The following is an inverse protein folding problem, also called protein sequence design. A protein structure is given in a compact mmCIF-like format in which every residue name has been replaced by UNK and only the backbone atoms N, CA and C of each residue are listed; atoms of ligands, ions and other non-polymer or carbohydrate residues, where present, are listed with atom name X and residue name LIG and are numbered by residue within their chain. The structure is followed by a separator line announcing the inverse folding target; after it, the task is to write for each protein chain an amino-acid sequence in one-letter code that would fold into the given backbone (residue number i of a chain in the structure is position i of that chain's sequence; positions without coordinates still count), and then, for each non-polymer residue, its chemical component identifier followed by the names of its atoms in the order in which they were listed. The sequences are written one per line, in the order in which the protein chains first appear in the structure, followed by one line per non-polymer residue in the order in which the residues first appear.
data_IF_825867740308
#
_entry.id   IF_825867740308
#
_cell.length_a   1.000
_cell.length_b   1.000
_cell.length_c   1.000
_cell.angle_alpha   90.00
_cell.angle_beta   90.00
_cell.angle_gamma   90.00
#
_symmetry.space_group_name_H-M   'P 1'
#
loop_
_entity.id
_entity.type
_entity.pdbx_description
1 polymer ?
#
# COMPACT_ATOMS: atom_id res chain seq x y z
N UNK A 1 17.50 21.70 -1.08
CA UNK A 1 15.54 22.11 -1.34
C UNK A 1 15.55 21.34 0.24
N UNK A 2 14.40 22.29 1.43
CA UNK A 2 13.65 21.90 2.15
C UNK A 2 12.70 20.87 1.54
N UNK A 3 12.83 19.53 2.27
CA UNK A 3 11.78 18.65 1.41
C UNK A 3 10.88 19.28 1.82
N UNK A 4 9.20 18.77 0.98
CA UNK A 4 7.96 19.14 1.28
C UNK A 4 7.19 18.32 2.57
N UNK A 5 6.68 18.57 3.07
CA UNK A 5 5.76 17.92 4.12
C UNK A 5 5.33 16.79 4.18
N UNK A 6 5.72 15.60 4.08
CA UNK A 6 5.74 14.20 3.82
C UNK A 6 4.31 14.29 5.32
N UNK A 7 3.93 14.97 5.87
CA UNK A 7 2.99 14.80 6.67
C UNK A 7 1.39 15.35 6.31
N UNK A 8 1.53 16.09 5.55
CA UNK A 8 0.07 15.86 5.32
C UNK A 8 -0.51 15.05 4.37
N UNK A 9 0.25 13.52 4.20
CA UNK A 9 -0.78 12.67 3.94
C UNK A 9 -0.44 11.07 4.90
N UNK A 10 -1.71 11.22 5.75
CA UNK A 10 -1.92 9.66 6.22
C UNK A 10 -1.46 8.89 5.82
N UNK A 11 -0.93 7.88 6.25
CA UNK A 11 -0.51 6.81 5.43
C UNK A 11 -2.22 5.62 5.07
N UNK A 12 -3.26 5.46 6.17
CA UNK A 12 -3.95 5.30 6.10
C UNK A 12 -4.83 5.44 5.06
N UNK A 13 -5.18 6.53 4.36
CA UNK A 13 -5.25 6.93 3.42
C UNK A 13 -4.66 6.89 2.04
N UNK A 14 -3.47 6.53 1.52
CA UNK A 14 -2.69 5.83 0.98
C UNK A 14 -3.30 4.80 0.47
N UNK A 15 -2.93 4.05 1.90
CA UNK A 15 -3.59 2.21 1.97
C UNK A 15 -5.13 2.65 1.46
N UNK A 16 -6.08 3.02 1.86
CA UNK A 16 -7.26 3.03 1.52
C UNK A 16 -7.53 3.03 -0.40
N UNK A 17 -6.79 4.22 -0.61
CA UNK A 17 -6.69 4.55 -2.37
C UNK A 17 -6.47 3.45 -2.89
N UNK A 18 -5.03 2.71 -2.51
CA UNK A 18 -4.76 1.34 -3.25
C UNK A 18 -5.28 0.45 -2.97
N UNK A 19 -6.29 0.15 -2.30
CA UNK A 19 -7.73 -0.50 -2.30
C UNK A 19 -8.71 -0.52 -2.89
N UNK A 20 -9.26 0.49 -3.12
CA UNK A 20 -10.18 1.48 -4.18
C UNK A 20 -9.56 0.98 -5.84
N UNK A 21 -8.31 1.34 -6.32
CA UNK A 21 -7.35 1.09 -7.47
C UNK A 21 -7.23 -0.27 -7.35
N UNK A 22 -6.89 -1.28 -6.47
CA UNK A 22 -6.88 -2.84 -6.65
C UNK A 22 -7.97 -3.85 -6.74
N UNK A 23 -8.89 -2.60 -6.51
CA UNK A 23 -10.54 -3.22 -6.88
C UNK A 23 -10.84 -3.54 -7.75
N UNK A 24 -10.29 -1.95 -8.81
CA UNK A 24 -10.75 -1.66 -10.39
C UNK A 24 -10.39 -2.24 -10.98
N UNK A 25 -10.10 -3.71 -11.63
CA UNK A 25 -9.89 -4.52 -12.61
C UNK A 25 -10.63 -4.04 -13.41
N UNK A 26 -10.36 -4.49 -14.47
CA UNK A 26 -11.38 -4.44 -15.86
C UNK A 26 -12.72 -4.86 -16.00
N UNK A 27 -12.93 -6.19 -15.25
CA UNK A 27 -14.36 -6.60 -14.92
C UNK A 27 -15.48 -5.67 -13.75
N UNK A 28 -14.35 -5.43 -12.82
CA UNK A 28 -15.16 -4.56 -11.68
C UNK A 28 -15.27 -2.55 -12.40
N UNK A 29 -14.52 -2.61 -12.94
CA UNK A 29 -14.67 -1.38 -13.64
C UNK A 29 -15.85 -1.61 -14.81
N UNK A 30 -16.30 -2.36 -15.34
CA UNK A 30 -16.63 -2.89 -16.49
C UNK A 30 -17.99 -2.85 -15.95
N UNK A 31 -18.14 -3.65 -14.78
CA UNK A 31 -19.72 -3.57 -13.70
C UNK A 31 -20.22 -2.40 -13.04
N UNK A 32 -19.08 -1.74 -12.86
CA UNK A 32 -19.23 -0.12 -11.88
C UNK A 32 -20.05 1.08 -12.52
N UNK A 33 -19.56 0.75 -14.44
CA UNK A 33 -19.68 1.95 -15.44
C UNK A 33 -21.04 1.39 -15.94
N UNK A 34 -21.56 -0.03 -16.04
CA UNK A 34 -23.06 -0.35 -16.53
C UNK A 34 -24.17 -0.07 -15.11
N UNK A 35 -23.54 -0.34 -13.96
CA UNK A 35 -24.56 0.45 -13.13
C UNK A 35 -24.61 1.80 -13.01
N UNK A 36 -24.02 2.77 -13.08
CA UNK A 36 -23.74 4.05 -13.52
C UNK A 36 -24.40 4.53 -14.81
N UNK A 37 -24.28 3.73 -16.39
CA UNK A 37 -24.73 4.22 -17.57
C UNK A 37 -26.24 4.14 -17.85
N UNK A 38 -27.01 3.39 -16.87
CA UNK A 38 -28.38 2.61 -16.84
C UNK A 38 -28.85 2.79 -15.98
N UNK A 39 -30.16 2.79 -16.12
CA UNK A 39 -31.01 2.20 -14.77
C UNK A 39 -31.32 0.46 -14.89
N UNK A 40 -29.90 -0.08 -15.11
CA UNK A 40 -30.19 -1.78 -14.56
C UNK A 40 -29.79 -1.54 -13.15
N UNK A 41 -31.03 -2.29 -12.48
CA UNK A 41 -30.98 -2.44 -11.07
C UNK A 41 -30.66 -4.42 -10.71
N UNK A 42 -30.63 -5.38 -11.79
CA UNK A 42 -30.61 -6.82 -11.44
C UNK A 42 -28.66 -7.23 -11.76
N UNK A 43 -28.45 -7.78 -10.68
CA UNK A 43 -27.39 -9.05 -11.52
C UNK A 43 -26.95 -9.68 -12.86
N UNK A 44 -28.21 -9.62 -13.31
CA UNK A 44 -28.72 -10.57 -14.96
C UNK A 44 -27.97 -10.16 -15.77
N UNK A 45 -29.04 -8.48 -15.90
CA UNK A 45 -28.07 -7.63 -16.97
C UNK A 45 -27.24 -6.88 -16.69
N UNK A 46 -26.47 -6.78 -15.59
CA UNK A 46 -25.04 -6.47 -15.49
C UNK A 46 -23.95 -7.68 -15.61
N UNK A 47 -24.64 -8.91 -15.41
CA UNK A 47 -23.73 -9.86 -16.03
C UNK A 47 -23.89 -10.29 -17.68
N UNK A 48 -24.62 -10.13 -18.11
CA UNK A 48 -24.95 -9.96 -19.58
C UNK A 48 -24.31 -8.62 -20.42
N UNK A 49 -24.27 -7.58 -19.49
CA UNK A 49 -23.48 -6.25 -20.66
C UNK A 49 -22.10 -6.49 -20.39
N UNK A 50 -21.48 -7.10 -19.46
CA UNK A 50 -19.77 -7.61 -19.32
C UNK A 50 -19.57 -9.47 -19.84
N UNK A 51 -20.59 -9.79 -20.50
CA UNK A 51 -19.99 -11.16 -20.68
C UNK A 51 -19.40 -12.28 -19.54
N UNK A 52 -20.14 -12.06 -18.41
CA UNK A 52 -19.56 -12.94 -17.26
C UNK A 52 -20.50 -13.90 -16.67
N UNK A 53 -20.80 -14.51 -15.74
CA UNK A 53 -22.05 -14.93 -14.84
C UNK A 53 -22.37 -14.05 -13.92
N UNK A 54 -23.95 -14.56 -13.47
CA UNK A 54 -24.76 -13.61 -12.37
C UNK A 54 -23.46 -13.97 -10.92
N UNK A 55 -23.03 -15.06 -10.85
CA UNK A 55 -22.19 -15.28 -9.46
C UNK A 55 -21.06 -14.67 -9.43
N UNK A 56 -20.66 -14.28 -10.65
CA UNK A 56 -19.49 -13.76 -10.76
C UNK A 56 -19.31 -11.86 -10.22
N UNK A 57 -20.20 -11.98 -11.27
CA UNK A 57 -21.01 -10.43 -11.32
C UNK A 57 -21.13 -10.09 -9.15
N UNK A 58 -22.19 -11.10 -8.51
CA UNK A 58 -22.35 -10.77 -7.01
C UNK A 58 -20.60 -10.77 -6.28
N UNK A 59 -19.75 -11.01 -7.08
CA UNK A 59 -18.46 -11.10 -5.94
C UNK A 59 -18.36 -9.95 -6.39
N UNK A 60 -18.11 -9.13 -7.55
CA UNK A 60 -17.92 -8.14 -8.39
C UNK A 60 -18.67 -6.55 -7.31
N UNK A 61 -19.59 -6.91 -7.18
CA UNK A 61 -20.57 -6.20 -6.98
C UNK A 61 -20.17 -6.10 -4.97
N UNK A 62 -20.35 -7.29 -4.40
CA UNK A 62 -19.85 -7.21 -2.87
C UNK A 62 -18.15 -6.39 -3.02
N UNK A 63 -17.09 -6.95 -3.97
CA UNK A 63 -16.16 -5.98 -3.78
C UNK A 63 -16.29 -4.60 -3.46
N UNK A 64 -16.56 -4.25 -4.53
CA UNK A 64 -17.08 -2.49 -4.37
C UNK A 64 -17.91 -1.65 -3.43
N UNK A 65 -18.52 -2.87 -3.00
CA UNK A 65 -19.42 -2.50 -1.80
C UNK A 65 -18.90 -2.31 -0.47
N UNK A 66 -17.26 -3.14 -0.61
CA UNK A 66 -16.48 -3.83 0.66
C UNK A 66 -15.40 -2.72 0.43
N UNK A 67 -15.02 -2.29 0.12
CA UNK A 67 -14.19 -1.08 0.31
C UNK A 67 -14.11 -0.08 0.94
N UNK A 68 -12.91 0.69 1.53
CA UNK A 68 -13.13 1.59 2.73
C UNK A 68 -13.87 2.72 2.33
N UNK A 69 -14.24 3.41 1.32
CA UNK A 69 -15.23 4.02 0.84
C UNK A 69 -16.17 3.38 -0.23
N UNK A 70 -17.20 2.90 0.01
CA UNK A 70 -17.96 1.97 -1.04
C UNK A 70 -18.38 2.75 -2.12
N UNK A 71 -17.97 2.20 -3.18
CA UNK A 71 -18.37 3.13 -4.47
C UNK A 71 -19.50 2.81 -4.85
N UNK A 72 -20.40 1.46 -4.58
CA UNK A 72 -21.90 1.17 -4.96
C UNK A 72 -22.50 0.91 -3.45
N UNK A 73 -23.72 1.43 -2.99
CA UNK A 73 -25.04 1.41 -2.29
C UNK A 73 -25.96 0.38 -2.54
N UNK A 74 -26.16 -0.53 -1.49
CA UNK A 74 -27.68 -1.69 -1.22
C UNK A 74 -28.47 -0.57 -0.80
N UNK A 75 -29.89 -0.39 -1.98
CA UNK A 75 -30.67 0.22 -1.49
C UNK A 75 -32.04 -0.61 -1.98
N UNK A 76 -32.60 -1.45 -0.43
CA UNK A 76 -33.44 -2.44 -0.95
C UNK A 76 -32.71 -3.78 -1.00
N UNK A 77 -33.25 -4.19 -2.62
CA UNK A 77 -33.17 -5.00 -3.40
C UNK A 77 -31.88 -4.98 -4.13
N UNK A 78 -31.88 -3.55 -4.86
CA UNK A 78 -31.31 -3.00 -5.60
C UNK A 78 -29.54 -2.28 -5.37
N UNK A 79 -28.96 -2.19 -6.19
CA UNK A 79 -27.34 -1.35 -5.98
C UNK A 79 -27.60 -0.18 -6.55
N UNK A 80 -26.95 0.87 -6.01
CA UNK A 80 -26.71 2.28 -6.83
C UNK A 80 -25.25 2.76 -6.68
N UNK A 81 -24.53 3.18 -7.62
CA UNK A 81 -23.50 3.65 -7.48
C UNK A 81 -23.94 4.92 -6.25
N UNK A 82 -22.41 5.16 -5.78
CA UNK A 82 -22.26 5.96 -4.71
C UNK A 82 -21.83 7.49 -5.29
N UNK A 83 -21.97 8.49 -4.90
CA UNK A 83 -21.22 9.83 -4.93
C UNK A 83 -19.92 9.82 -4.96
N UNK A 84 -19.41 9.09 -4.83
CA UNK A 84 -17.84 8.75 -4.22
C UNK A 84 -17.53 7.64 -5.88
N UNK A 85 -18.31 6.50 -5.84
CA UNK A 85 -18.11 5.84 -7.08
C UNK A 85 -18.04 6.73 -8.46
N UNK A 86 -19.44 7.64 -8.32
CA UNK A 86 -19.57 8.48 -9.70
C UNK A 86 -18.16 9.56 -9.98
N UNK A 87 -17.79 10.16 -8.56
CA UNK A 87 -16.52 10.68 -8.85
C UNK A 87 -15.16 9.72 -9.31
N UNK A 88 -15.14 8.78 -8.82
CA UNK A 88 -14.24 7.69 -9.57
C UNK A 88 -14.33 7.33 -11.00
N UNK A 89 -15.55 6.83 -11.26
CA UNK A 89 -15.56 6.48 -12.83
C UNK A 89 -15.28 8.18 -13.22
N UNK A 90 -15.59 9.44 -12.92
CA UNK A 90 -15.33 10.89 -13.59
C UNK A 90 -13.78 10.52 -13.53
N UNK A 91 -12.75 10.24 -13.06
CA UNK A 91 -11.13 10.86 -12.71
C UNK A 91 -10.85 9.50 -13.13
N UNK A 92 -11.07 7.97 -13.69
CA UNK A 92 -10.56 7.06 -14.71
C UNK A 92 -11.01 7.20 -16.12
N UNK A 93 -12.53 8.15 -15.99
CA UNK A 93 -12.57 7.96 -17.57
C UNK A 93 -11.68 9.14 -18.19
N UNK A 94 -11.45 10.24 -17.55
CA UNK A 94 -10.66 11.09 -17.78
C UNK A 94 -9.57 10.33 -17.91
N UNK A 95 -9.19 9.80 -16.86
CA UNK A 95 -7.48 9.21 -17.23
C UNK A 95 -7.25 8.20 -18.49
N UNK A 96 -8.16 7.16 -18.98
CA UNK A 96 -8.10 6.74 -19.85
C UNK A 96 -8.37 7.33 -21.26
N UNK A 97 -9.54 8.42 -21.43
CA UNK A 97 -9.25 9.21 -22.77
C UNK A 97 -8.00 10.16 -22.84
N UNK A 98 -7.45 10.59 -21.89
CA UNK A 98 -6.08 10.75 -22.16
C UNK A 98 -4.88 9.82 -22.47
N UNK A 99 -5.12 8.64 -22.18
CA UNK A 99 -4.27 7.88 -22.78
C UNK A 99 -4.75 7.21 -24.32
N UNK A 100 -5.98 7.60 -24.29
CA UNK A 100 -6.79 7.41 -25.83
C UNK A 100 -7.56 5.91 -26.10
N UNK A 101 -7.85 5.99 -24.57
CA UNK A 101 -9.23 4.52 -24.58
C UNK A 101 -10.33 5.06 -24.09
N UNK A 102 -11.55 5.41 -25.06
CA UNK A 102 -12.69 5.64 -24.94
C UNK A 102 -13.40 4.76 -24.03
N UNK A 103 -13.46 4.62 -22.31
CA UNK A 103 -14.34 3.79 -22.20
C UNK A 103 -16.02 3.37 -22.07
N UNK A 104 -16.34 4.46 -22.74
CA UNK A 104 -17.73 3.87 -23.72
C UNK A 104 -18.15 3.08 -24.73
N UNK A 105 -16.74 3.54 -25.90
CA UNK A 105 -16.14 2.76 -26.92
C UNK A 105 -16.20 1.50 -27.02
N UNK A 106 -15.98 0.64 -25.24
CA UNK A 106 -15.42 -0.35 -25.23
C UNK A 106 -16.39 -1.24 -25.00
N UNK A 107 -16.37 -2.44 -26.16
CA UNK A 107 -17.26 -3.49 -25.95
C UNK A 107 -17.07 -4.86 -25.02
N UNK A 108 -17.14 -4.44 -23.89
CA UNK A 108 -17.33 -5.16 -22.56
C UNK A 108 -17.26 -6.55 -22.37
N UNK A 109 -18.27 -7.20 -23.71
CA UNK A 109 -18.24 -8.43 -23.88
C UNK A 109 -17.00 -9.36 -24.82
N UNK A 110 -16.07 -8.83 -25.20
CA UNK A 110 -15.04 -9.04 -25.76
C UNK A 110 -14.00 -9.05 -25.09
N UNK A 111 -13.14 -10.26 -25.20
CA UNK A 111 -11.41 -9.98 -24.28
C UNK A 111 -10.63 -9.33 -24.69
N UNK A 112 -10.89 -8.71 -26.03
CA UNK A 112 -9.44 -8.15 -26.42
C UNK A 112 -9.92 -6.57 -26.17
N UNK A 113 -10.78 -5.83 -25.87
CA UNK A 113 -11.16 -4.85 -24.99
C UNK A 113 -10.87 -4.97 -23.74
N UNK A 114 -10.94 -5.69 -22.85
CA UNK A 114 -11.04 -5.51 -21.96
C UNK A 114 -9.47 -5.85 -21.41
N UNK A 115 -8.68 -6.50 -22.16
CA UNK A 115 -6.96 -6.70 -22.30
C UNK A 115 -6.34 -5.39 -22.79
N UNK A 116 -7.04 -4.34 -23.18
CA UNK A 116 -6.62 -3.24 -24.03
C UNK A 116 -6.81 -2.13 -22.31
N UNK A 117 -7.74 -2.71 -22.15
CA UNK A 117 -8.34 -1.58 -20.39
C UNK A 117 -7.30 -2.21 -19.38
N UNK A 118 -6.86 -3.46 -19.40
CA UNK A 118 -6.42 -3.84 -18.64
C UNK A 118 -4.46 -3.70 -18.89
N UNK A 119 -4.44 -3.14 -19.94
CA UNK A 119 -2.79 -2.94 -20.07
C UNK A 119 -3.28 -1.58 -19.95
N UNK A 120 -3.51 -0.52 -19.59
CA UNK A 120 -3.36 0.70 -19.05
C UNK A 120 -3.64 0.94 -18.01
N UNK A 121 -4.53 -0.08 -17.11
CA UNK A 121 -4.63 -0.18 -15.43
C UNK A 121 -3.35 -0.99 -14.90
N UNK A 122 -2.91 -2.13 -15.73
CA UNK A 122 -1.22 -2.79 -15.46
C UNK A 122 0.00 -1.31 -15.12
N UNK A 123 0.61 -1.59 -14.17
CA UNK A 123 0.42 -2.63 -13.09
C UNK A 123 -0.27 -2.19 -11.77
N UNK A 124 -1.54 -1.22 -11.50
CA UNK A 124 -2.10 -0.80 -10.63
C UNK A 124 -2.97 -2.00 -10.38
N UNK A 125 -3.81 -2.71 -11.04
CA UNK A 125 -4.94 -3.95 -10.60
C UNK A 125 -4.52 -5.13 -10.71
N UNK A 126 -3.18 -5.49 -11.21
CA UNK A 126 -2.40 -6.80 -10.90
C UNK A 126 -1.67 -6.81 -9.47
N UNK A 127 -1.68 -5.32 -8.60
CA UNK A 127 -0.87 -5.59 -7.48
C UNK A 127 -1.62 -6.27 -5.90
N UNK A 128 -1.36 -7.44 -5.93
CA UNK A 128 -2.04 -7.57 -4.59
C UNK A 128 -0.93 -6.78 -2.96
N UNK A 129 -0.26 -5.83 -3.52
CA UNK A 129 0.50 -5.17 -2.72
C UNK A 129 -0.01 -3.64 -2.01
N UNK A 130 0.26 -3.13 -1.08
CA UNK A 130 0.42 -1.79 -1.08
C UNK A 130 1.39 -0.99 -1.63
N UNK A 131 2.65 -1.83 -1.89
CA UNK A 131 4.01 -1.07 -2.42
C UNK A 131 4.03 -0.43 -3.42
N UNK A 132 3.30 -0.67 -4.57
CA UNK A 132 2.97 0.06 -5.65
C UNK A 132 2.50 1.42 -5.54
N UNK A 133 1.59 1.98 -4.90
CA UNK A 133 0.61 3.12 -3.93
C UNK A 133 1.57 3.63 -3.53
N UNK A 134 2.62 2.64 -2.17
CA UNK A 134 3.23 3.78 -1.67
C UNK A 134 4.64 4.07 -2.86
N UNK A 135 4.95 3.97 -3.44
CA UNK A 135 5.82 4.16 -4.96
C UNK A 135 5.37 4.92 -5.66
N UNK A 136 3.56 5.40 -6.16
CA UNK A 136 2.83 6.08 -6.86
C UNK A 136 3.01 7.68 -5.60
N UNK A 137 2.77 7.55 -4.52
CA UNK A 137 2.82 8.61 -3.32
C UNK A 137 4.27 9.21 -3.30
N UNK A 138 5.30 8.53 -3.34
CA UNK A 138 6.85 9.11 -3.16
C UNK A 138 7.23 9.69 -4.57
N UNK A 139 6.37 9.17 -5.73
CA UNK A 139 6.99 9.58 -7.10
C UNK A 139 5.99 11.64 -7.26
N UNK A 140 4.85 10.80 -6.68
CA UNK A 140 4.35 12.14 -6.43
C UNK A 140 4.84 13.13 -5.96
N UNK A 141 5.36 13.24 -4.85
CA UNK A 141 6.47 14.13 -3.90
C UNK A 141 7.38 14.56 -4.23
N UNK A 142 8.40 13.90 -5.44
CA UNK A 142 9.18 14.53 -5.61
C UNK A 142 9.50 14.51 -7.30
N UNK A 143 8.63 14.16 -7.94
CA UNK A 143 8.30 14.25 -9.70
C UNK A 143 7.91 15.73 -9.95
N UNK A 144 7.61 16.46 -9.15
CA UNK A 144 7.56 17.68 -9.02
C UNK A 144 5.88 18.33 -10.06
N UNK A 145 5.01 17.25 -10.19
CA UNK A 145 4.06 17.26 -10.50
C UNK A 145 2.97 18.44 -10.61
N UNK A 146 3.20 19.19 -9.82
CA UNK A 146 2.08 20.31 -9.35
C UNK A 146 1.74 21.48 -10.44
N UNK A 147 0.90 21.05 -11.34
CA UNK A 147 0.09 22.48 -11.89
C UNK A 147 0.28 21.74 -14.08
N UNK A 148 0.92 20.78 -14.08
CA UNK A 148 0.40 20.70 -15.22
C UNK A 148 1.07 21.27 -16.35
N UNK A 149 2.50 21.68 -16.37
CA UNK A 149 2.84 22.69 -17.22
C UNK A 149 4.39 22.45 -16.95
N UNK A 150 4.92 20.80 -17.61
CA UNK A 150 6.37 20.66 -16.91
C UNK A 150 6.26 19.61 -17.46
N UNK A 151 7.80 18.98 -17.77
CA UNK A 151 8.33 17.43 -18.12
C UNK A 151 8.70 17.27 -16.01
N UNK A 152 7.82 16.04 -16.06
CA UNK A 152 8.50 15.66 -14.56
C UNK A 152 9.56 15.54 -13.98
N UNK A 153 10.21 15.83 -13.34
CA UNK A 153 11.91 15.44 -12.61
C UNK A 153 11.75 13.77 -12.42
N UNK A 154 13.46 13.91 -12.58
CA UNK A 154 13.53 12.32 -12.82
C UNK A 154 13.99 12.11 -10.89
N UNK A 155 13.37 11.04 -10.54
CA UNK A 155 13.40 10.69 -9.66
C UNK A 155 14.49 9.34 -9.04
N UNK A 156 15.34 10.34 -7.65
CA UNK A 156 16.27 8.78 -7.19
C UNK A 156 15.67 7.82 -6.60
N UNK A 157 15.93 6.25 -6.91
CA UNK A 157 15.54 5.07 -6.42
C UNK A 157 15.49 5.10 -4.81
N UNK A 158 16.94 5.75 -4.54
CA UNK A 158 17.24 5.30 -2.85
C UNK A 158 16.50 6.39 -1.98
N UNK A 159 15.83 7.79 -2.57
CA UNK A 159 14.49 8.66 -2.05
C UNK A 159 13.52 7.95 -2.70
N UNK A 160 13.27 7.56 -3.35
CA UNK A 160 11.84 6.48 -2.89
C UNK A 160 12.20 5.37 -1.91
N UNK A 161 13.26 4.86 -1.86
CA UNK A 161 13.41 3.58 -1.04
C UNK A 161 12.96 3.85 0.57
N UNK A 162 13.77 5.38 1.09
CA UNK A 162 13.56 5.96 1.95
C UNK A 162 12.24 6.21 2.29
N UNK A 163 11.45 6.91 1.29
CA UNK A 163 9.64 7.13 1.64
C UNK A 163 8.94 6.04 2.07
N UNK A 164 9.24 4.96 1.08
CA UNK A 164 8.24 3.99 1.00
C UNK A 164 8.96 3.02 2.44
N UNK A 165 10.08 2.93 3.10
CA UNK A 165 10.36 2.56 4.49
C UNK A 165 9.74 3.34 5.29
N UNK A 166 9.86 4.65 5.60
CA UNK A 166 9.72 5.45 6.74
C UNK A 166 7.78 5.31 6.56
N UNK A 167 6.85 5.33 5.43
CA UNK A 167 5.85 5.14 5.38
C UNK A 167 5.21 3.12 5.60
N UNK A 168 6.40 2.53 5.90
CA UNK A 168 6.56 0.54 6.40
C UNK A 168 6.39 0.92 7.71
N UNK A 169 7.57 1.60 8.02
CA UNK A 169 8.21 1.91 9.35
C UNK A 169 6.73 2.18 10.43
N UNK A 170 5.72 3.05 10.09
CA UNK A 170 4.63 4.27 10.34
C UNK A 170 3.66 2.75 11.04
N UNK A 171 3.78 1.28 9.76
CA UNK A 171 2.86 0.32 10.32
C UNK A 171 3.63 -0.44 10.87
N UNK A 172 4.44 -0.39 11.44
CA UNK A 172 5.08 -1.77 12.26
C UNK A 172 5.62 -2.86 10.75
N UNK A 173 5.98 -2.49 9.86
CA UNK A 173 6.35 -3.51 8.43
C UNK A 173 7.56 -2.99 8.19
N UNK A 174 8.15 -3.89 7.56
CA UNK A 174 9.46 -3.84 7.00
C UNK A 174 9.28 -4.20 5.24
N UNK A 175 9.92 -3.18 4.22
CA UNK A 175 10.50 -3.77 3.35
C UNK A 175 12.01 -3.34 2.79
N UNK A 176 12.77 -4.10 1.85
CA UNK A 176 13.96 -4.75 1.60
C UNK A 176 13.73 -3.60 0.33
N UNK A 177 14.92 -2.88 0.09
CA UNK A 177 15.52 -2.34 -1.25
C UNK A 177 15.53 -3.05 -2.37
N UNK A 178 15.45 -4.56 -2.32
CA UNK A 178 14.93 -5.83 -3.47
C UNK A 178 13.57 -5.55 -3.60
N UNK A 179 12.45 -5.50 -2.93
CA UNK A 179 10.97 -5.58 -3.29
C UNK A 179 11.02 -3.92 -3.66
N UNK A 180 11.18 -2.92 -3.48
CA UNK A 180 10.99 -1.44 -4.07
C UNK A 180 11.15 -1.96 -5.41
N UNK A 181 12.64 -1.69 -5.29
CA UNK A 181 13.40 -1.99 -6.72
C UNK A 181 12.51 -3.29 -7.99
N UNK A 182 11.79 -4.33 -7.38
CA UNK A 182 10.90 -5.42 -8.09
C UNK A 182 9.70 -4.39 -8.50
N UNK A 183 9.11 -3.45 -7.62
CA UNK A 183 8.24 -2.63 -7.95
C UNK A 183 7.92 -1.38 -9.54
N UNK A 184 9.07 -0.94 -8.86
CA UNK A 184 10.01 0.02 -9.96
C UNK A 184 9.96 -1.03 -11.33
N UNK A 185 10.74 -1.99 -11.72
CA UNK A 185 10.65 -3.19 -12.76
C UNK A 185 9.45 -3.30 -12.94
N UNK A 186 8.65 -3.78 -12.15
CA UNK A 186 7.41 -3.62 -12.90
C UNK A 186 6.22 -2.60 -13.84
N UNK A 187 6.84 -1.29 -13.10
CA UNK A 187 6.11 -0.13 -13.47
C UNK A 187 6.87 0.25 -15.20
N UNK A 188 8.27 -0.32 -15.06
CA UNK A 188 8.44 -0.02 -16.14
C UNK A 188 8.53 -1.06 -17.55
N UNK A 189 8.08 -2.22 -17.04
CA UNK A 189 8.09 -3.19 -17.58
C UNK A 189 6.16 -3.37 -18.23
N UNK A 190 5.33 -2.28 -17.10
CA UNK A 190 4.65 -1.64 -17.74
C UNK A 190 4.30 -0.10 -18.02
N UNK A 191 5.20 0.11 -18.98
CA UNK A 191 5.62 1.49 -19.70
C UNK A 191 4.89 2.53 -18.65
N UNK A 192 5.05 2.43 -17.33
CA UNK A 192 4.43 3.96 -16.33
C UNK A 192 5.70 4.56 -15.97
N UNK A 193 7.11 3.84 -16.10
CA UNK A 193 8.12 5.06 -15.74
C UNK A 193 9.67 4.37 -16.75
N UNK A 194 10.34 4.80 -17.21
CA UNK A 194 11.89 4.51 -17.40
C UNK A 194 12.56 4.27 -16.19
N UNK A 195 13.25 3.72 -16.19
CA UNK A 195 14.32 3.17 -15.30
C UNK A 195 16.08 3.05 -15.42
N UNK A 196 16.58 3.94 -14.99
CA UNK A 196 18.46 3.39 -15.13
C UNK A 196 18.75 2.59 -14.36
N UNK A 197 18.46 2.52 -13.32
CA UNK A 197 19.18 1.94 -12.14
C UNK A 197 19.60 2.58 -10.80
N UNK A 198 18.90 3.95 -11.27
CA UNK A 198 19.77 4.97 -10.29
C UNK A 198 18.08 6.02 -10.37
N UNK A 199 17.55 6.40 -11.28
CA UNK A 199 16.77 7.58 -11.56
C UNK A 199 15.97 7.31 -12.00
N UNK A 200 14.53 7.52 -11.78
CA UNK A 200 13.29 6.92 -12.19
C UNK A 200 12.23 8.20 -13.07
N UNK A 201 11.70 8.04 -14.10
CA UNK A 201 11.11 9.02 -15.17
C UNK A 201 10.05 9.06 -15.56
N UNK A 202 8.99 9.52 -15.11
CA UNK A 202 7.75 9.42 -15.39
C UNK A 202 7.23 9.59 -16.88
N UNK A 203 7.14 8.17 -17.39
CA UNK A 203 6.29 8.64 -18.63
C UNK A 203 4.45 9.15 -19.09
N UNK A 204 4.45 9.09 -19.82
CA UNK A 204 2.97 10.02 -20.31
C UNK A 204 1.72 8.90 -19.35
N UNK A 205 1.57 7.72 -19.50
CA UNK A 205 0.94 6.96 -18.36
C UNK A 205 1.50 6.85 -17.22
N UNK A 206 2.88 6.98 -16.74
CA UNK A 206 3.19 7.46 -15.41
C UNK A 206 2.75 8.15 -14.75
N UNK A 207 2.69 9.43 -15.60
CA UNK A 207 1.94 10.80 -14.85
C UNK A 207 0.57 10.73 -15.01
N UNK A 208 -0.17 9.83 -15.75
CA UNK A 208 -1.73 9.71 -15.46
C UNK A 208 -1.83 9.00 -14.25
N UNK A 209 -0.65 7.78 -14.10
CA UNK A 209 -0.90 7.20 -12.64
C UNK A 209 -1.19 7.45 -11.98
N UNK A 210 -0.24 8.80 -11.58
CA UNK A 210 0.07 9.49 -10.33
C UNK A 210 -0.73 10.54 -10.01
N UNK A 211 -1.58 11.14 -10.67
CA UNK A 211 -2.32 12.05 -10.86
C UNK A 211 -3.66 10.88 -10.67
N UNK A 212 -3.73 9.59 -10.91
CA UNK A 212 -4.96 9.26 -10.32
C UNK A 212 -5.31 8.68 -9.25
N UNK A 213 -4.11 8.15 -8.65
CA UNK A 213 -4.03 8.22 -7.69
C UNK A 213 -3.75 9.44 -6.29
N UNK A 214 -3.40 10.30 -6.98
CA UNK A 214 -3.59 11.70 -6.15
C UNK A 214 -4.94 12.44 -6.12
N UNK A 215 -5.63 12.46 -7.17
CA UNK A 215 -7.08 12.80 -7.35
C UNK A 215 -8.47 12.04 -6.38
N UNK A 216 -7.97 10.79 -6.63
CA UNK A 216 -8.66 10.01 -4.64
C UNK A 216 -8.05 9.95 -4.04
N UNK A 217 -6.83 9.77 -3.48
CA UNK A 217 -6.08 9.79 -2.24
C UNK A 217 -6.41 11.64 -1.77
N UNK A 218 -6.92 12.87 -2.64
CA UNK A 218 -7.64 14.16 -2.51
C UNK A 218 -8.90 13.90 -1.79
N UNK A 219 -9.89 12.78 -2.67
CA UNK A 219 -10.81 12.74 -2.53
C UNK A 219 -11.82 12.27 -1.09
N UNK A 220 -11.01 11.17 -1.09
CA UNK A 220 -11.53 10.32 0.39
C UNK A 220 -10.89 11.43 1.69
N UNK A 221 -9.72 11.98 1.23
CA UNK A 221 -9.37 13.49 2.51
C UNK A 221 -10.45 14.42 2.90
N UNK A 222 -11.64 14.41 1.64
CA UNK A 222 -12.60 15.79 1.38
C UNK A 222 -13.68 14.87 2.40
N UNK A 223 -14.05 13.70 2.55
CA UNK A 223 -14.90 13.18 2.75
C UNK A 223 -14.46 12.86 4.37
N UNK A 224 -13.37 12.54 4.88
CA UNK A 224 -12.86 12.32 6.17
C UNK A 224 -12.69 13.46 6.64
N UNK A 225 -13.07 14.40 6.13
CA UNK A 225 -12.82 16.25 6.76
C UNK A 225 -14.42 16.26 7.37
N UNK A 226 -15.22 15.84 6.19
CA UNK A 226 -16.64 16.30 6.20
C UNK A 226 -17.41 15.52 7.33
N UNK A 227 -16.70 14.18 7.42
CA UNK A 227 -17.41 13.16 8.48
C UNK A 227 -17.05 13.54 9.56
N UNK A 228 -16.21 13.89 9.92
CA UNK A 228 -15.39 14.90 11.36
C UNK A 228 -15.79 15.80 11.55
N UNK A 229 -16.52 16.92 10.81
CA UNK A 229 -16.95 18.17 10.96
C UNK A 229 -18.53 17.77 11.76
N UNK A 230 -19.90 17.24 10.71
CA UNK A 230 -20.82 16.69 11.20
C UNK A 230 -20.54 15.84 12.66
N UNK A 231 -20.11 15.28 12.82
CA UNK A 231 -19.72 14.56 14.40
C UNK A 231 -19.13 15.38 15.07
N UNK A 232 -19.11 16.79 15.03
CA UNK A 232 -18.14 17.98 15.88
C UNK A 232 -19.67 18.68 16.55
N UNK A 233 -20.70 19.15 15.46
CA UNK A 233 -22.09 19.89 16.11
C UNK A 233 -22.98 19.09 16.72
N UNK A 234 -22.82 17.77 16.48
CA UNK A 234 -24.35 16.81 16.93
C UNK A 234 -24.47 16.61 18.83
N UNK A 235 -24.21 17.69 19.16
CA UNK A 235 -23.90 17.55 20.82
C UNK A 235 -24.39 18.43 21.45
N UNK A 236 -25.21 19.30 20.85
CA UNK A 236 -25.64 20.33 22.15
C UNK A 236 -27.83 20.57 21.78
N UNK A 237 -28.42 20.70 22.76
CA UNK A 237 -29.95 21.18 22.72
C UNK A 237 -30.52 20.00 21.93
N UNK A 238 -30.93 18.95 23.03
CA UNK A 238 -32.46 19.08 23.47
C UNK A 238 -32.10 17.93 24.94
N UNK A 239 -32.77 18.11 26.15
CA UNK A 239 -32.99 17.69 27.37
C UNK A 239 -34.61 17.89 27.84
N UNK A 240 -35.24 16.60 27.94
CA UNK A 240 -36.29 17.02 28.53
C UNK A 240 -37.78 16.89 27.65
N UNK A 241 -38.36 15.41 27.42
CA UNK A 241 -39.39 14.76 28.59
C UNK A 241 -40.07 13.33 28.77
N UNK A 242 -39.76 13.11 29.96
CA UNK A 242 -40.36 11.77 29.91
C UNK A 242 -41.86 11.66 29.50
N UNK A 243 -42.12 10.40 28.58
CA UNK A 243 -44.08 10.01 29.05
C UNK A 243 -43.74 8.21 28.86
N UNK A 244 -43.81 7.60 29.96
CA UNK A 244 -44.25 6.27 29.86
C UNK A 244 -45.26 5.45 29.25
N UNK A 245 -44.99 4.40 28.57
CA UNK A 245 -45.69 3.51 28.51
C UNK A 245 -44.85 1.93 28.20
N UNK A 246 -44.71 1.09 28.91
CA UNK A 246 -44.82 -0.19 29.33
C UNK A 246 -45.96 -0.92 28.98
N UNK A 247 -45.55 -2.64 28.84
CA UNK A 247 -46.66 -3.76 29.10
C UNK A 247 -47.24 -3.92 27.21
N UNK A 248 -46.92 -5.00 27.11
CA UNK A 248 -47.09 -6.27 28.25
C UNK A 248 -46.42 -7.99 27.16
N UNK A 249 -46.16 -8.80 27.91
CA UNK A 249 -45.67 -9.76 27.39
C UNK A 249 -46.35 -11.33 26.12
N UNK A 250 -45.74 -11.69 25.70
CA UNK A 250 -45.90 -13.07 24.38
C UNK A 250 -45.08 -14.22 24.53
N UNK A 251 -45.46 -14.92 24.72
CA UNK A 251 -44.36 -16.70 25.06
C UNK A 251 -44.05 -17.13 24.29
N UNK A 252 -42.69 -17.94 23.96
CA UNK A 252 -43.17 -19.31 23.84
C UNK A 252 -43.61 -20.36 22.38
N UNK A 253 -42.97 -21.06 21.81
CA UNK A 253 -42.89 -22.82 21.92
C UNK A 253 -41.77 -23.35 21.21
N UNK A 254 -41.94 -24.66 21.36
CA UNK A 254 -40.36 -25.08 20.97
C UNK A 254 -40.00 -25.70 19.17
N UNK A 255 -39.04 -26.55 18.96
CA UNK A 255 -38.64 -27.28 18.41
C UNK A 255 -39.17 -29.02 18.20
N UNK A 256 -39.49 -29.41 17.41
CA UNK A 256 -38.50 -31.30 17.31
C UNK A 256 -37.68 -30.92 16.65
N UNK A 257 -36.74 -32.46 16.70
CA UNK A 257 -35.86 -32.79 15.77
C UNK A 257 -35.99 -34.45 15.21
N UNK A 258 -35.41 -34.80 14.57
CA UNK A 258 -35.23 -35.75 13.81
C UNK A 258 -34.79 -36.15 12.65
N UNK A 259 -33.54 -36.36 12.36
CA UNK A 259 -33.14 -38.04 12.45
C UNK A 259 -33.62 -38.91 11.40
N UNK A 260 -33.13 -39.20 10.39
CA UNK A 260 -33.36 -40.31 10.31
C UNK A 260 -32.09 -40.97 8.70
N UNK A 261 -31.56 -42.00 8.77
CA UNK A 261 -29.87 -42.34 7.47
C UNK A 261 -30.11 -43.07 6.65
N UNK A 262 -28.93 -43.48 5.92
CA UNK A 262 -29.07 -44.81 4.91
C UNK A 262 -29.18 -45.24 3.38
N UNK A 263 -27.98 -44.34 2.75
CA UNK A 263 -27.22 -45.93 1.97
C UNK A 263 -26.60 -46.05 0.98
N UNK A 264 -25.59 -46.08 0.78
CA UNK A 264 -24.68 -46.83 -0.50
C UNK A 264 -24.99 -46.94 -2.13
N UNK A 265 -23.84 -46.38 -2.50
CA UNK A 265 -22.74 -47.09 -3.43
C UNK A 265 -21.54 -45.97 -3.75
N UNK A 266 -20.36 -46.41 -3.86
CA UNK A 266 -19.39 -47.11 -4.71
C UNK A 266 -19.82 -47.08 -6.49
N UNK A 267 -18.66 -47.17 -6.69
CA UNK A 267 -17.46 -46.47 -6.83
C UNK A 267 -16.73 -46.02 -8.27
N UNK A 268 -15.35 -45.51 -9.21
CA UNK A 268 -14.10 -46.68 -8.55
C UNK A 268 -12.76 -45.71 -9.22
N UNK A 269 -11.34 -45.09 -8.48
CA UNK A 269 -10.71 -45.12 -9.26
C UNK A 269 -10.21 -44.04 -9.95
N UNK A 270 -8.95 -43.43 -9.66
CA UNK A 270 -8.34 -42.72 -10.52
C UNK A 270 -6.75 -41.76 -10.22
N UNK A 271 -5.65 -43.38 -9.85
CA UNK A 271 -4.24 -42.35 -9.37
C UNK A 271 -3.41 -41.43 -10.35
N UNK A 272 -2.48 -40.20 -9.67
CA UNK A 272 -1.33 -40.75 -9.70
C UNK A 272 -0.95 -39.66 -8.80
N UNK A 273 0.18 -39.29 -7.59
CA UNK A 273 1.43 -39.56 -7.44
C UNK A 273 1.92 -39.45 -6.20
N UNK A 274 2.95 -40.32 -5.65
CA UNK A 274 3.76 -39.83 -5.02
C UNK A 274 3.65 -39.61 -2.85
N UNK A 275 4.05 -40.26 -2.53
CA UNK A 275 5.07 -40.79 -1.67
C UNK A 275 6.42 -40.00 -1.89
N UNK A 276 6.43 -39.11 -0.34
CA UNK A 276 7.27 -39.56 0.30
C UNK A 276 7.32 -38.84 2.09
N UNK A 277 7.45 -40.07 2.45
CA UNK A 277 7.71 -39.85 4.43
C UNK A 277 8.75 -40.09 4.59
N UNK A 278 9.32 -39.20 5.74
CA UNK A 278 10.06 -40.05 6.57
C UNK A 278 9.11 -39.65 8.58
N UNK A 279 8.55 -41.10 8.88
CA UNK A 279 8.69 -40.58 10.60
C UNK A 279 9.63 -40.51 10.93
N UNK A 280 9.72 -39.86 12.25
CA UNK A 280 8.71 -39.40 13.39
C UNK A 280 8.95 -40.17 14.60
N UNK A 281 9.39 -38.85 15.42
CA UNK A 281 9.55 -39.16 17.08
C UNK A 281 8.83 -38.16 17.83
N UNK A 282 8.14 -38.55 18.78
CA UNK A 282 7.05 -37.97 19.17
C UNK A 282 7.09 -37.82 20.96
N UNK A 283 6.55 -36.15 21.18
CA UNK A 283 6.29 -35.84 22.78
C UNK A 283 5.58 -34.48 22.98
N UNK A 284 4.63 -34.14 22.89
CA UNK A 284 4.36 -33.17 23.89
C UNK A 284 3.55 -31.84 23.51
N UNK A 285 1.95 -32.12 23.03
CA UNK A 285 1.36 -30.66 23.11
C UNK A 285 1.41 -30.54 24.75
N UNK A 286 1.94 -28.63 24.85
CA UNK A 286 0.15 -28.16 24.72
C UNK A 286 -0.05 -26.94 24.31
N UNK A 287 -0.92 -26.57 23.92
CA UNK A 287 -1.68 -25.28 23.34
C UNK A 287 -2.79 -25.10 23.99
N UNK A 288 -3.21 -23.46 24.01
CA UNK A 288 -2.78 -22.63 23.16
C UNK A 288 -2.80 -21.29 24.21
N UNK A 289 -2.92 -20.12 23.47
CA UNK A 289 -2.59 -18.96 23.49
C UNK A 289 -1.28 -18.33 24.85
N UNK A 290 -0.68 -17.19 23.85
CA UNK A 290 0.07 -16.09 24.69
C UNK A 290 0.96 -15.57 23.45
N UNK A 291 0.42 -13.61 23.39
CA UNK A 291 1.36 -12.54 22.46
C UNK A 291 2.66 -13.50 22.85
N UNK A 292 3.41 -13.69 21.63
CA UNK A 292 4.69 -13.33 21.76
C UNK A 292 5.10 -11.60 20.98
N UNK A 293 5.02 -10.59 22.10
CA UNK A 293 5.83 -9.74 21.60
C UNK A 293 7.35 -10.40 21.31
N UNK A 294 7.76 -10.60 20.34
CA UNK A 294 9.04 -11.02 19.62
C UNK A 294 9.65 -9.13 20.17
N UNK A 295 10.07 -8.81 21.31
CA UNK A 295 11.05 -8.11 21.64
C UNK A 295 12.32 -8.26 20.50
N UNK A 296 13.00 -7.15 19.85
CA UNK A 296 13.78 -8.11 18.90
C UNK A 296 15.07 -7.32 19.84
N UNK A 297 15.91 -8.36 19.69
CA UNK A 297 16.98 -8.09 21.06
C UNK A 297 17.84 -6.75 20.28
N UNK A 298 18.33 -6.18 21.40
CA UNK A 298 19.39 -4.92 20.87
C UNK A 298 20.54 -5.47 20.33
N UNK A 299 21.28 -4.82 19.02
CA UNK A 299 21.29 -5.60 18.26
C UNK A 299 23.24 -4.75 18.33
N UNK A 300 24.06 -5.58 18.45
CA UNK A 300 25.26 -4.73 17.75
C UNK A 300 25.59 -4.34 16.37
N UNK A 301 26.00 -3.59 15.88
CA UNK A 301 26.11 -3.82 14.23
C UNK A 301 27.04 -2.64 13.62
N UNK A 302 27.80 -2.97 12.62
CA UNK A 302 28.97 -1.89 12.11
C UNK A 302 28.64 -0.83 11.55
N UNK A 303 28.26 0.65 11.99
CA UNK A 303 27.89 1.73 10.74
C UNK A 303 29.04 2.85 10.87
N UNK A 304 28.40 3.82 10.15
CA UNK A 304 28.98 5.31 9.96
C UNK A 304 28.31 6.03 10.73
N UNK A 305 29.28 6.97 11.59
CA UNK A 305 28.63 8.37 12.31
C UNK A 305 29.64 9.62 11.43
N UNK A 306 28.75 10.64 11.31
CA UNK A 306 29.45 11.96 10.70
C UNK A 306 29.97 12.41 12.28
N UNK A 307 31.87 12.91 11.98
CA UNK A 307 32.03 13.42 13.33
C UNK A 307 32.73 15.20 12.27
N UNK A 308 32.94 15.73 13.44
CA UNK A 308 33.62 17.11 12.87
C UNK A 308 35.13 16.94 12.55
N UNK A 309 35.81 17.36 11.94
CA UNK A 309 37.00 17.26 12.05
C UNK A 309 37.43 18.59 13.12
N UNK A 310 37.69 18.42 14.13
CA UNK A 310 37.84 19.22 15.45
C UNK A 310 39.44 20.10 15.09
N UNK A 311 39.24 21.27 14.80
CA UNK A 311 40.31 22.30 14.59
C UNK A 311 40.56 22.11 16.11
N UNK A 312 42.14 22.34 15.92
CA UNK A 312 42.61 21.68 17.69
C UNK A 312 42.15 23.55 18.10
N UNK A 313 41.24 23.94 19.06
CA UNK A 313 40.93 24.90 19.88
C UNK A 313 39.42 25.17 20.04
N UNK A 314 38.99 23.89 20.99
CA UNK A 314 38.34 24.13 22.32
C UNK A 314 37.68 23.34 23.19
N UNK A 315 37.63 22.99 24.52
CA UNK A 315 37.35 21.89 24.88
C UNK A 315 35.69 21.83 25.52
N UNK A 316 34.82 21.66 25.66
CA UNK A 316 33.57 21.23 26.15
C UNK A 316 32.48 20.84 25.41
N UNK A 317 32.15 21.49 24.20
CA UNK A 317 30.57 21.59 23.86
C UNK A 317 30.76 19.96 23.04
N UNK A 318 29.53 19.54 22.81
CA UNK A 318 28.79 17.98 22.77
C UNK A 318 29.32 17.50 21.04
N UNK A 319 30.14 16.89 21.41
CA UNK A 319 30.65 16.36 19.80
C UNK A 319 29.68 15.81 19.64
N UNK A 320 28.78 16.21 18.37
CA UNK A 320 27.40 15.91 17.60
C UNK A 320 27.26 15.15 16.92
N UNK A 321 27.65 13.41 17.42
CA UNK A 321 28.09 12.36 16.43
C UNK A 321 26.52 11.60 16.63
N UNK A 322 25.79 11.89 15.04
CA UNK A 322 24.45 11.70 14.38
C UNK A 322 24.65 10.33 13.64
N UNK A 323 24.57 8.99 14.26
CA UNK A 323 24.72 8.52 13.43
C UNK A 323 23.84 8.05 12.10
N UNK A 324 24.09 7.98 11.05
CA UNK A 324 23.76 7.73 9.62
C UNK A 324 23.34 6.65 8.82
N UNK A 325 24.60 5.50 9.07
CA UNK A 325 24.36 4.25 8.43
C UNK A 325 24.63 2.96 8.87
N UNK A 326 23.47 2.25 9.35
CA UNK A 326 24.35 0.61 9.62
C UNK A 326 24.20 -0.29 9.09
N UNK A 327 25.34 -0.67 8.50
CA UNK A 327 25.71 -1.53 7.46
C UNK A 327 24.83 -2.90 7.23
N UNK A 328 23.57 -2.67 6.85
CA UNK A 328 22.84 -4.18 6.64
C UNK A 328 22.40 -4.21 5.06
N UNK A 329 23.18 -5.62 5.04
CA UNK A 329 22.64 -6.50 3.57
C UNK A 329 23.27 -5.21 2.52
N UNK A 330 23.95 -4.20 2.33
CA UNK A 330 24.21 -3.71 1.42
C UNK A 330 25.34 -4.41 0.72
N UNK A 331 24.94 -3.79 -0.88
CA UNK A 331 26.57 -4.29 -1.58
C UNK A 331 27.58 -2.99 -1.50
N UNK A 332 28.63 -3.19 -1.60
CA UNK A 332 29.65 -2.37 -1.95
C UNK A 332 29.40 -1.09 -2.78
N UNK A 333 28.85 -1.36 -3.38
CA UNK A 333 28.98 -0.35 -4.55
C UNK A 333 27.36 0.80 -4.40
N UNK A 334 26.41 0.01 -3.68
CA UNK A 334 25.50 0.65 -2.73
C UNK A 334 25.67 1.45 -1.47
N UNK A 335 26.81 1.02 -0.50
CA UNK A 335 27.53 1.67 0.31
C UNK A 335 28.65 2.79 -0.20
N UNK A 336 28.84 2.58 -1.36
CA UNK A 336 30.10 3.41 -1.53
C UNK A 336 29.08 5.23 -2.65
N UNK A 337 28.02 4.10 -3.16
CA UNK A 337 27.24 5.67 -3.29
C UNK A 337 26.77 6.21 -2.27
N UNK A 338 26.07 5.64 -1.50
CA UNK A 338 25.54 6.46 -0.19
C UNK A 338 26.27 7.00 0.85
N UNK A 339 27.80 6.23 0.93
CA UNK A 339 28.53 7.17 1.58
C UNK A 339 28.89 8.57 1.19
N UNK A 340 28.95 8.42 -0.02
CA UNK A 340 29.62 9.51 -0.98
C UNK A 340 28.68 10.84 -1.06
N UNK A 341 27.50 10.28 -1.03
CA UNK A 341 26.25 11.32 -0.95
C UNK A 341 26.23 11.94 0.91
N UNK A 342 26.26 10.82 1.57
CA UNK A 342 26.01 11.54 2.87
C UNK A 342 27.44 12.51 2.72
N UNK A 343 28.53 12.57 1.75
CA UNK A 343 29.93 13.72 2.52
C UNK A 343 28.97 15.31 1.58
N UNK A 344 28.41 14.85 0.82
CA UNK A 344 27.40 15.94 0.25
C UNK A 344 26.63 16.59 0.63
N UNK A 345 25.69 16.08 1.35
CA UNK A 345 24.45 16.44 2.34
C UNK A 345 25.31 16.79 3.90
N UNK A 346 26.04 16.49 4.26
CA UNK A 346 26.36 17.46 5.49
C UNK A 346 27.70 18.38 5.49
N UNK A 347 28.18 18.42 4.32
CA UNK A 347 29.77 19.35 4.08
C UNK A 347 30.78 18.38 4.37
N UNK A 348 31.87 18.77 3.21
CA UNK A 348 33.27 17.98 3.34
C UNK A 348 33.81 18.73 4.50
N UNK A 349 33.56 19.29 5.24
CA UNK A 349 34.40 19.85 6.71
C UNK A 349 34.02 18.61 7.23
N UNK A 350 33.61 17.67 6.82
CA UNK A 350 33.08 16.37 8.12
C UNK A 350 33.49 14.85 7.22
N UNK A 351 33.70 14.47 8.40
CA UNK A 351 34.60 13.07 8.55
C UNK A 351 33.87 11.92 8.61
N UNK A 352 33.42 10.83 7.63
CA UNK A 352 32.59 10.11 7.84
C UNK A 352 33.63 8.68 8.80
N UNK A 353 33.47 8.54 9.90
CA UNK A 353 34.41 7.51 10.77
C UNK A 353 33.65 6.25 11.57
N UNK A 354 33.71 4.88 11.03
CA UNK A 354 33.17 3.60 11.22
C UNK A 354 32.95 4.05 13.06
N UNK A 355 31.74 3.14 13.38
CA UNK A 355 31.07 3.10 14.86
C UNK A 355 30.42 1.86 14.78
N UNK A 356 30.74 1.46 16.05
CA UNK A 356 29.94 0.54 17.00
C UNK A 356 28.41 1.12 16.84
N UNK A 357 27.40 0.50 15.97
CA UNK A 357 25.85 1.07 16.46
C UNK A 357 25.11 0.31 17.46
N UNK A 358 24.67 0.90 18.03
CA UNK A 358 23.54 -0.11 19.16
C UNK A 358 21.85 0.21 18.23
N UNK A 359 21.26 -0.79 17.92
CA UNK A 359 20.31 -1.10 16.90
C UNK A 359 19.24 -1.76 17.90
N UNK A 360 18.12 -0.91 18.13
CA UNK A 360 16.86 -1.21 19.16
C UNK A 360 15.63 -0.48 18.58
N UNK A 361 14.37 -1.00 19.33
CA UNK A 361 13.08 -0.70 18.73
C UNK A 361 12.61 0.66 18.43
N UNK A 362 13.89 1.58 19.28
CA UNK A 362 13.57 2.96 19.73
C UNK A 362 14.37 3.54 18.70
N UNK A 363 15.11 3.05 18.13
CA UNK A 363 16.40 3.93 17.05
C UNK A 363 17.80 3.77 16.92
N UNK A 364 18.66 4.28 16.22
CA UNK A 364 20.35 3.68 16.08
C UNK A 364 20.91 4.35 17.24
N UNK A 365 22.03 4.25 17.97
CA UNK A 365 22.87 4.88 18.54
C UNK A 365 24.22 4.74 18.82
N UNK A 366 25.09 6.03 18.50
CA UNK A 366 26.71 5.33 18.88
C UNK A 366 26.77 5.16 19.81
N UNK A 367 27.75 3.79 19.97
CA UNK A 367 28.42 3.33 20.94
C UNK A 367 29.69 3.82 21.22
N UNK A 368 30.52 3.74 20.48
CA UNK A 368 32.08 4.51 20.35
C UNK A 368 32.39 4.76 18.46
N UNK A 369 34.09 4.96 18.20
CA UNK A 369 34.01 4.51 16.83
C UNK A 369 35.01 3.04 17.14
N UNK A 370 35.00 2.62 15.70
CA UNK A 370 35.85 1.04 15.72
C UNK A 370 36.96 1.57 15.95
N UNK A 371 37.63 1.12 16.84
CA UNK A 371 39.41 1.26 17.56
C UNK A 371 40.13 0.62 15.60
N UNK A 372 40.34 1.01 15.08
CA UNK A 372 41.72 1.26 13.74
C UNK A 372 42.43 0.22 15.00
N UNK A 373 42.29 -1.06 14.56
CA UNK A 373 44.01 -1.49 14.99
C UNK A 373 45.01 -1.45 14.27
N UNK A 374 45.69 -0.61 14.53
CA UNK A 374 46.85 0.04 14.12
C UNK A 374 47.70 -1.35 13.91
N UNK A 375 48.16 -1.57 12.73
CA UNK A 375 49.49 -3.47 13.08
C UNK A 375 50.13 -2.27 12.83
N UNK A 376 51.22 -2.21 14.37
CA UNK A 376 52.31 -1.66 14.14
C UNK A 376 53.61 -2.38 13.88
N UNK A 377 53.69 -2.36 12.55
CA UNK A 377 54.48 -2.61 11.95
C UNK A 377 55.90 -3.11 11.73
N UNK A 378 56.52 -3.47 13.24
CA UNK A 378 57.65 -3.09 13.57
C UNK A 378 58.50 -4.03 12.71
N UNK A 379 59.43 -3.25 11.58
CA UNK A 379 60.22 -3.52 10.81
C UNK A 379 61.57 -2.00 11.16
#
# INVERSE_FOLDING_TARGET
MPHPNTTDRPTPVIVATGEILRTLTPPTLASLLVMYDTTTEDQAEIAAAIGRTQSTVSSYIRSLASLPVPLIAKRGSRYTVTDAGESIIGLISGMMDRLGCDLHAVEWQEEADKDAVAGMLTPLHDSRSTLPFLLLDSLYERSDLDGLIGTPQPVWIDDVVSDIDTRRQERGESVTTKQVRQAVQRFNEAEVLSFDGSQIELTEKGQEHVRLFHEITQLLREQDKINVSDGAEGNALTAGNDTKNRSESGESHRLPTGEDEHSHRQSVTGDITNQFQPQGFSGGQPQPTGKRNIQESPTVVLGYCVTREDTNDTPHDQQEVQPILPIREMTAEELLARLSRIVDEHDTSRQLTPYWLLDVDSGVYPLGPVEETENQSHN
#
